data_IF_762677942085
#
_entry.id   IF_762677942085
#
_cell.length_a   1.000
_cell.length_b   1.000
_cell.length_c   1.000
_cell.angle_alpha   90.00
_cell.angle_beta   90.00
_cell.angle_gamma   90.00
#
_symmetry.space_group_name_H-M   'P 1'
#
loop_
_entity.id
_entity.type
_entity.pdbx_description
1 polymer ?
#
# COMPACT_ATOMS: atom_id res chain seq x y z
N UNK A 1 6.81 28.54 2.01
CA UNK A 1 6.18 26.78 1.67
C UNK A 1 7.04 25.94 2.70
N UNK A 2 5.98 25.26 3.09
CA UNK A 2 6.61 24.70 4.77
C UNK A 2 7.98 22.83 3.48
N UNK A 3 8.24 22.27 4.55
CA UNK A 3 8.97 21.10 3.95
C UNK A 3 8.05 19.83 3.62
N UNK A 4 6.90 19.91 4.09
CA UNK A 4 5.53 18.87 3.24
C UNK A 4 5.66 19.54 1.88
N UNK A 5 5.18 20.96 1.89
CA UNK A 5 4.62 21.34 0.78
C UNK A 5 5.90 21.34 -1.20
N UNK A 6 7.77 21.52 0.35
CA UNK A 6 8.57 21.45 -1.08
C UNK A 6 8.32 19.73 -1.34
N UNK A 7 8.79 19.04 -0.50
CA UNK A 7 8.79 17.30 -0.60
C UNK A 7 7.46 17.24 -1.80
N UNK A 8 6.47 17.69 -2.10
CA UNK A 8 5.30 17.54 -1.92
C UNK A 8 5.54 17.51 -3.51
N UNK A 9 6.31 18.83 -4.20
CA UNK A 9 6.49 19.72 -5.13
C UNK A 9 7.33 18.96 -5.74
N UNK A 10 8.59 18.46 -5.11
CA UNK A 10 9.40 17.69 -5.52
C UNK A 10 8.99 15.96 -5.80
N UNK A 11 7.86 15.91 -5.25
CA UNK A 11 7.59 14.24 -5.82
C UNK A 11 6.58 14.49 -6.92
N UNK A 12 5.99 15.18 -7.05
CA UNK A 12 5.14 15.79 -8.43
C UNK A 12 6.09 16.29 -9.59
N UNK A 13 7.22 17.11 -9.51
CA UNK A 13 8.04 17.40 -10.80
C UNK A 13 8.91 15.79 -10.90
N UNK A 14 8.78 14.80 -10.18
CA UNK A 14 9.32 13.59 -10.43
C UNK A 14 10.80 14.24 -10.17
N UNK A 15 11.08 14.99 -9.28
CA UNK A 15 12.51 14.86 -8.49
C UNK A 15 12.44 14.20 -7.50
N UNK A 16 13.12 12.98 -7.21
CA UNK A 16 12.24 11.92 -6.93
C UNK A 16 13.40 11.94 -5.64
N UNK A 17 15.18 12.15 -5.77
CA UNK A 17 15.58 12.18 -4.69
C UNK A 17 15.90 13.63 -3.66
N UNK A 18 15.25 14.44 -4.59
CA UNK A 18 14.96 15.75 -3.55
C UNK A 18 13.57 15.39 -2.31
N UNK A 19 12.67 14.68 -3.20
CA UNK A 19 11.22 14.66 -2.65
C UNK A 19 11.49 13.34 -1.49
N UNK A 20 12.65 12.50 -1.39
CA UNK A 20 12.82 11.65 -0.34
C UNK A 20 13.81 12.42 0.62
N UNK A 21 14.76 12.89 0.52
CA UNK A 21 15.48 13.78 1.19
C UNK A 21 14.39 14.93 2.08
N UNK A 22 13.44 15.75 1.43
CA UNK A 22 12.40 16.25 2.39
C UNK A 22 11.49 15.87 2.97
N UNK A 23 10.78 14.41 2.63
CA UNK A 23 9.77 13.53 3.21
C UNK A 23 10.09 12.92 4.31
N UNK A 24 11.61 11.98 3.88
CA UNK A 24 12.15 10.99 5.07
C UNK A 24 12.12 11.75 6.16
N UNK A 25 12.29 12.44 6.67
CA UNK A 25 12.43 12.88 8.33
C UNK A 25 11.30 13.47 8.40
N UNK A 26 10.04 14.12 7.87
CA UNK A 26 8.68 14.07 8.13
C UNK A 26 8.06 13.02 8.71
N UNK A 27 8.56 11.82 7.40
CA UNK A 27 7.78 10.49 7.69
C UNK A 27 8.27 9.21 9.41
N UNK A 28 9.55 10.02 9.40
CA UNK A 28 10.09 9.49 10.71
C UNK A 28 9.65 10.47 12.17
N UNK A 29 9.23 11.72 11.98
CA UNK A 29 8.47 12.11 12.55
C UNK A 29 6.77 12.19 12.67
N UNK A 30 6.29 10.88 11.91
CA UNK A 30 5.22 10.22 12.04
C UNK A 30 4.25 10.77 11.31
N UNK A 31 4.54 11.69 10.31
CA UNK A 31 3.88 12.44 9.23
C UNK A 31 3.12 11.41 8.25
N UNK A 32 1.56 10.92 8.20
CA UNK A 32 1.19 9.70 7.51
C UNK A 32 1.45 9.71 5.78
N UNK A 33 0.62 11.20 5.45
CA UNK A 33 1.00 11.39 4.49
C UNK A 33 2.44 11.28 3.47
N UNK A 34 3.33 11.59 4.33
CA UNK A 34 5.00 11.99 4.29
C UNK A 34 5.20 10.35 4.08
N UNK A 35 4.52 9.08 5.11
CA UNK A 35 4.77 7.78 5.35
C UNK A 35 4.25 7.21 3.78
N UNK A 36 3.07 7.50 3.61
CA UNK A 36 2.50 6.92 2.38
C UNK A 36 3.40 7.30 1.33
N UNK A 37 4.04 8.79 1.05
CA UNK A 37 4.48 8.62 -0.27
C UNK A 37 6.05 8.00 0.19
N UNK A 38 7.09 8.01 0.69
CA UNK A 38 8.46 7.01 1.33
C UNK A 38 7.87 5.66 1.07
N UNK A 39 7.10 4.88 0.97
CA UNK A 39 6.09 3.44 0.87
C UNK A 39 6.41 3.39 -0.69
N UNK A 40 5.42 4.63 -1.11
CA UNK A 40 5.13 4.77 -2.50
C UNK A 40 7.17 4.58 -3.31
N UNK A 41 7.71 5.40 -2.91
CA UNK A 41 8.95 5.12 -3.29
C UNK A 41 10.01 4.17 -3.40
N UNK A 42 10.16 3.49 -1.76
CA UNK A 42 10.35 2.23 -2.39
C UNK A 42 9.96 1.11 -2.94
N UNK A 43 8.21 0.86 -3.00
CA UNK A 43 7.40 0.19 -3.97
C UNK A 43 7.64 -0.06 -5.20
N UNK A 44 7.94 1.58 -5.88
CA UNK A 44 8.30 1.55 -7.45
C UNK A 44 9.56 1.99 -7.52
N UNK A 45 10.66 2.03 -6.43
CA UNK A 45 12.18 2.30 -7.19
C UNK A 45 12.19 3.75 -7.50
N UNK A 46 11.54 4.66 -6.76
CA UNK A 46 11.68 5.86 -7.31
C UNK A 46 12.96 6.75 -6.64
N UNK A 47 13.62 7.16 -7.49
CA UNK A 47 14.66 8.04 -6.72
C UNK A 47 15.64 7.28 -5.86
N UNK A 48 15.29 6.00 -5.42
CA UNK A 48 16.23 4.89 -4.66
C UNK A 48 15.38 3.69 -5.29
N UNK A 49 16.36 2.35 -4.60
CA UNK A 49 16.79 0.97 -4.87
C UNK A 49 14.96 0.43 -4.65
N UNK A 50 14.20 -0.62 -5.53
CA UNK A 50 12.96 -0.90 -4.93
C UNK A 50 13.19 -1.96 -4.08
N UNK A 51 12.95 -1.45 -2.61
CA UNK A 51 12.68 -2.65 -1.66
C UNK A 51 11.03 -2.87 -0.56
N UNK A 52 10.65 -3.99 -1.32
CA UNK A 52 8.96 -4.31 -0.57
C UNK A 52 8.83 -3.97 0.46
N UNK A 53 10.48 -4.54 1.23
CA UNK A 53 9.68 -4.91 2.81
C UNK A 53 9.79 -3.60 2.83
N UNK A 54 10.70 -2.35 2.86
CA UNK A 54 10.71 -1.29 3.34
C UNK A 54 9.22 -0.62 2.90
N UNK A 55 8.70 -0.87 1.95
CA UNK A 55 7.63 -0.16 1.32
C UNK A 55 6.12 -0.28 2.28
N UNK A 56 6.29 -2.33 2.41
CA UNK A 56 5.10 -2.34 3.43
C UNK A 56 5.27 -2.08 5.06
N UNK A 57 6.72 -1.59 5.48
CA UNK A 57 6.87 -1.49 6.87
C UNK A 57 6.46 0.50 6.79
N UNK A 58 6.62 1.29 5.84
CA UNK A 58 5.88 2.78 6.00
C UNK A 58 4.47 2.52 5.47
N UNK A 59 3.87 1.50 4.63
CA UNK A 59 2.21 1.27 4.45
C UNK A 59 2.04 1.30 5.53
N UNK A 60 2.30 0.20 6.78
CA UNK A 60 1.42 0.42 7.80
C UNK A 60 1.69 1.16 8.24
N UNK A 61 2.70 1.81 9.32
CA UNK A 61 2.55 2.66 9.66
C UNK A 61 1.38 4.78 9.19
N UNK A 62 1.60 4.70 7.19
CA UNK A 62 0.75 5.27 7.36
C UNK A 62 -1.13 4.64 7.74
N UNK A 63 -1.13 3.71 7.74
CA UNK A 63 -2.46 3.29 7.40
C UNK A 63 -2.75 2.74 8.71
N UNK A 64 -2.26 3.06 10.29
CA UNK A 64 -2.09 3.00 10.86
C UNK A 64 -2.77 4.12 11.65
N UNK A 65 -2.54 5.28 11.32
CA UNK A 65 -2.84 6.99 11.14
C UNK A 65 -4.13 7.00 10.84
N UNK A 66 -4.73 5.89 9.60
CA UNK A 66 -6.39 6.48 9.18
C UNK A 66 -5.68 6.88 7.73
N UNK A 67 -4.58 6.42 7.48
CA UNK A 67 -4.60 7.34 5.81
C UNK A 67 -4.94 5.96 4.93
N UNK A 68 -6.16 5.72 4.53
CA UNK A 68 -6.69 5.10 3.84
C UNK A 68 -6.53 5.00 2.47
N UNK A 69 -5.56 5.25 1.82
CA UNK A 69 -4.66 5.58 0.38
C UNK A 69 -3.28 3.98 0.85
N UNK A 70 -2.65 3.97 2.20
CA UNK A 70 -1.71 3.66 2.50
C UNK A 70 -2.48 2.29 3.03
N UNK A 71 -3.13 1.64 3.52
CA UNK A 71 -4.19 0.48 3.42
C UNK A 71 -4.91 0.25 2.24
N UNK A 72 -4.96 0.39 0.95
CA UNK A 72 -5.29 0.14 0.14
C UNK A 72 -4.02 -0.26 -0.89
N UNK A 73 -3.21 0.82 -0.80
CA UNK A 73 -1.80 -0.08 -1.26
C UNK A 73 -1.10 -1.25 -0.71
N UNK A 74 -1.17 -1.17 0.73
CA UNK A 74 -0.88 -2.57 1.31
C UNK A 74 -1.71 -3.94 1.03
N UNK A 75 -2.93 -3.54 1.07
CA UNK A 75 -3.91 -4.51 0.46
C UNK A 75 -3.42 -5.13 -1.22
N UNK A 76 -3.41 -4.14 -1.88
CA UNK A 76 -2.68 -4.53 -3.03
C UNK A 76 -1.41 -5.77 -3.57
N UNK A 77 -0.39 -5.70 -2.31
CA UNK A 77 0.62 -6.15 -2.46
C UNK A 77 0.51 -7.73 -1.68
N UNK A 78 -0.55 -7.49 -0.91
CA UNK A 78 -1.22 -8.71 -0.47
C UNK A 78 -1.96 -9.76 -1.04
N UNK A 79 -2.62 -9.07 -1.66
CA UNK A 79 -3.56 -9.62 -2.55
C UNK A 79 -2.75 -10.14 -4.04
N UNK A 80 -1.52 -9.83 -4.39
CA UNK A 80 -1.40 -10.33 -5.66
C UNK A 80 0.22 -11.20 -5.43
N UNK A 81 0.34 -11.05 -3.83
CA UNK A 81 2.31 -10.65 -3.98
C UNK A 81 2.95 -9.71 -4.22
N UNK A 82 4.21 -9.71 -4.03
CA UNK A 82 5.62 -8.94 -4.20
C UNK A 82 7.06 -9.71 -3.75
N UNK A 83 7.94 -9.24 -4.49
CA UNK A 83 9.21 -9.87 -4.13
C UNK A 83 9.25 -9.75 -2.77
N UNK A 84 9.72 -11.12 -2.22
CA UNK A 84 9.51 -11.29 -0.95
C UNK A 84 8.71 -10.97 -0.06
N UNK A 85 7.29 -11.66 -1.01
CA UNK A 85 6.22 -10.94 -0.11
C UNK A 85 5.38 -12.18 -0.78
N UNK A 86 4.84 -13.17 0.05
CA UNK A 86 4.01 -14.16 -1.00
C UNK A 86 2.25 -13.51 -0.80
N UNK A 87 1.24 -14.02 -1.89
CA UNK A 87 -0.22 -13.45 -1.76
C UNK A 87 -0.79 -13.97 -0.79
N UNK A 88 -1.66 -13.14 -0.02
CA UNK A 88 -2.07 -13.45 1.74
C UNK A 88 -3.81 -13.05 1.26
N UNK A 89 -4.68 -13.49 0.78
CA UNK A 89 -5.70 -12.98 -0.09
C UNK A 89 -7.09 -12.66 1.66
N UNK A 90 -6.61 -13.10 2.73
CA UNK A 90 -6.55 -13.29 4.30
C UNK A 90 -6.41 -11.74 4.80
N UNK A 91 -5.22 -11.36 4.69
CA UNK A 91 -4.29 -9.89 4.64
C UNK A 91 -4.61 -9.39 4.02
N UNK A 92 -5.14 -9.18 2.67
CA UNK A 92 -5.21 -8.24 1.55
C UNK A 92 -7.09 -7.49 2.00
N UNK A 93 -7.29 -8.74 2.47
CA UNK A 93 -9.09 -8.21 2.92
C UNK A 93 -9.00 -7.28 4.30
N UNK A 94 -8.14 -7.74 4.69
CA UNK A 94 -8.34 -6.91 6.39
C UNK A 94 -7.82 -5.53 5.80
N UNK A 95 -6.50 -5.39 5.03
CA UNK A 95 -6.28 -4.26 4.93
C UNK A 95 -7.30 -3.07 3.85
N UNK A 96 -8.28 -3.93 3.09
CA UNK A 96 -8.85 -3.43 2.21
C UNK A 96 -10.53 -2.66 3.48
N UNK A 97 -10.17 -3.69 4.34
CA UNK A 97 -11.74 -3.68 5.22
C UNK A 97 -10.90 -2.46 6.11
N UNK A 98 -10.19 -2.40 6.67
CA UNK A 98 -9.37 -1.26 6.99
C UNK A 98 -8.89 0.31 6.23
N UNK A 99 -9.03 0.21 4.56
CA UNK A 99 -9.04 1.42 3.55
C UNK A 99 -10.23 1.97 4.02
N UNK A 100 -11.58 1.11 3.47
CA UNK A 100 -12.91 1.11 3.41
C UNK A 100 -13.36 2.33 4.75
N UNK A 101 -12.83 1.49 6.31
CA UNK A 101 -13.21 2.39 7.22
C UNK A 101 -12.35 3.84 7.69
N UNK A 102 -11.34 3.53 6.66
CA UNK A 102 -10.62 5.24 6.83
C UNK A 102 -11.10 5.91 5.49
N UNK A 103 -12.12 5.78 4.92
CA UNK A 103 -13.01 6.52 3.53
C UNK A 103 -12.62 6.43 2.70
N UNK A 104 -11.68 5.39 2.11
CA UNK A 104 -10.71 5.07 1.01
C UNK A 104 -12.10 4.09 0.43
N UNK A 105 -13.53 4.22 -0.03
CA UNK A 105 -14.53 3.68 -0.21
C UNK A 105 -14.73 3.25 -1.88
N UNK A 106 -13.37 3.63 -2.68
CA UNK A 106 -13.75 3.56 -3.95
C UNK A 106 -12.65 2.24 -4.58
N UNK A 107 -12.60 1.11 -3.53
CA UNK A 107 -12.67 -0.18 -4.39
C UNK A 107 -13.02 -0.68 -4.68
N UNK A 108 -12.67 -0.82 -6.83
CA UNK A 108 -13.47 -1.16 -7.38
C UNK A 108 -13.50 -2.91 -7.46
N UNK A 109 -12.98 -3.44 -6.44
CA UNK A 109 -13.04 -5.17 -5.98
C UNK A 109 -13.95 -5.54 -5.26
N UNK A 110 -15.28 -5.82 -6.54
CA UNK A 110 -16.65 -6.14 -6.21
C UNK A 110 -16.12 -7.09 -4.92
N UNK A 111 -16.65 -7.45 -3.67
CA UNK A 111 -16.81 -7.84 -2.62
C UNK A 111 -17.18 -9.53 -3.05
N UNK A 112 -18.09 -9.93 -4.34
CA UNK A 112 -18.27 -11.31 -5.54
C UNK A 112 -16.58 -11.31 -5.87
N UNK A 113 -15.48 -10.69 -6.42
CA UNK A 113 -13.98 -11.09 -6.52
C UNK A 113 -13.43 -12.36 -5.22
N UNK A 114 -14.07 -11.49 -4.56
CA UNK A 114 -13.42 -11.87 -3.00
C UNK A 114 -14.35 -13.91 -2.27
N UNK A 115 -15.42 -13.20 -2.79
CA UNK A 115 -16.59 -14.38 -1.99
C UNK A 115 -16.30 -15.29 -3.26
N UNK A 116 -16.35 -15.44 -4.22
CA UNK A 116 -16.23 -16.44 -5.00
C UNK A 116 -15.15 -17.43 -5.13
N UNK A 117 -14.08 -16.56 -4.57
CA UNK A 117 -12.92 -17.54 -4.62
C UNK A 117 -12.54 -18.24 -3.06
N UNK A 118 -13.45 -17.50 -2.31
CA UNK A 118 -13.98 -18.25 -0.64
C UNK A 118 -14.38 -19.47 -0.44
N UNK A 119 -15.16 -19.99 -1.70
CA UNK A 119 -16.04 -21.32 -1.35
C UNK A 119 -14.79 -22.24 -1.57
N UNK A 120 -14.23 -23.38 -0.93
CA UNK A 120 -13.29 -24.19 -1.05
C UNK A 120 -14.12 -25.45 -2.32
N UNK A 121 -13.19 -25.38 -3.55
CA UNK A 121 -13.09 -26.24 -4.23
C UNK A 121 -13.20 -27.63 -3.64
N UNK A 122 -14.68 -27.58 -3.51
CA UNK A 122 -14.74 -29.34 -3.43
C UNK A 122 -14.80 -30.07 -4.65
N UNK A 123 -13.50 -30.90 -4.23
CA UNK A 123 -12.72 -31.86 -4.88
C UNK A 123 -14.11 -32.88 -5.20
N UNK A 124 -14.82 -33.00 -6.52
CA UNK A 124 -15.85 -33.71 -6.70
C UNK A 124 -15.03 -33.83 -8.47
N UNK A 125 -14.14 -35.08 -8.24
CA UNK A 125 -13.61 -35.66 -9.81
C UNK A 125 -15.01 -35.81 -10.40
N UNK A 126 -14.94 -35.93 -11.14
CA UNK A 126 -15.69 -36.59 -12.38
C UNK A 126 -15.07 -37.55 -12.78
N UNK A 127 -15.99 -38.76 -12.03
CA UNK A 127 -15.38 -40.41 -12.24
C UNK A 127 -16.87 -40.41 -13.32
N UNK A 128 -16.42 -41.32 -14.73
CA UNK A 128 -16.95 -41.23 -15.68
C UNK A 128 -18.07 -42.21 -15.24
#
# INVERSE_FOLDING_TARGET
>A
MSELAKGLAAFNTQDYTQAFTLLKPLAEQGNAASQCIIANMYHLGLGRERIILEAIKWYIKSAEQGYGVASNNLAGIYLCGADGVAADRTEAEKWFQKAREQGFSHTPISTDYLKQTRSPVSTEQQKI
#
